data_IF_906349577958
#
_entry.id   IF_906349577958
#
_cell.length_a   1.000
_cell.length_b   1.000
_cell.length_c   1.000
_cell.angle_alpha   90.00
_cell.angle_beta   90.00
_cell.angle_gamma   90.00
#
_symmetry.space_group_name_H-M   'P 1'
#
loop_
_entity.id
_entity.type
_entity.pdbx_description
1 polymer ?
#
# COMPACT_ATOMS: atom_id res chain seq x y z
N UNK A 1 65.43 -68.94 35.74
CA UNK A 1 64.41 -67.93 34.88
C UNK A 1 63.93 -67.97 33.36
N UNK A 2 63.10 -68.42 33.47
CA UNK A 2 62.59 -68.55 31.86
C UNK A 2 62.06 -67.59 31.00
N UNK A 3 63.14 -67.58 30.05
CA UNK A 3 62.79 -65.71 28.81
C UNK A 3 61.68 -65.66 28.55
N UNK A 4 60.65 -66.75 28.02
CA UNK A 4 59.91 -66.10 27.33
C UNK A 4 58.72 -66.01 28.44
N UNK A 5 59.04 -66.03 29.63
CA UNK A 5 58.02 -65.60 30.65
C UNK A 5 58.07 -63.98 30.72
N UNK A 6 59.52 -63.94 31.15
CA UNK A 6 59.67 -62.26 31.09
C UNK A 6 59.03 -61.16 29.69
N UNK A 7 59.61 -61.98 28.01
CA UNK A 7 59.07 -61.33 27.35
C UNK A 7 57.59 -61.41 27.58
N UNK A 8 56.43 -62.46 27.40
CA UNK A 8 55.36 -62.27 27.87
C UNK A 8 54.51 -61.44 28.78
N UNK A 9 55.14 -61.01 29.80
CA UNK A 9 55.03 -60.12 30.68
C UNK A 9 55.08 -58.59 29.99
N UNK A 10 56.13 -58.52 29.74
CA UNK A 10 56.30 -56.93 29.05
C UNK A 10 55.68 -56.81 28.13
N UNK A 11 55.39 -57.80 27.21
CA UNK A 11 54.10 -57.29 26.05
C UNK A 11 52.96 -57.34 26.87
N UNK A 12 52.37 -57.38 27.69
CA UNK A 12 51.69 -57.60 28.28
C UNK A 12 51.10 -56.26 29.22
N UNK A 13 52.20 -55.93 29.93
CA UNK A 13 52.38 -54.34 30.30
C UNK A 13 52.44 -53.15 29.40
N UNK A 14 52.97 -53.27 28.16
CA UNK A 14 53.09 -52.36 26.68
C UNK A 14 51.55 -52.25 26.60
N UNK A 15 50.85 -53.67 26.19
CA UNK A 15 49.35 -53.27 25.32
C UNK A 15 48.89 -52.57 26.44
N UNK A 16 49.00 -52.90 27.87
CA UNK A 16 47.85 -52.52 28.77
C UNK A 16 48.02 -51.24 28.92
N UNK A 17 49.82 -50.22 28.71
CA UNK A 17 49.65 -48.63 28.67
C UNK A 17 49.31 -48.38 27.39
N UNK A 18 48.83 -48.90 26.10
CA UNK A 18 48.46 -48.55 25.13
C UNK A 18 47.05 -48.11 25.45
N UNK A 19 46.31 -49.49 25.74
CA UNK A 19 44.95 -49.27 25.69
C UNK A 19 44.30 -48.29 26.44
N UNK A 20 44.78 -47.87 28.02
CA UNK A 20 44.80 -46.69 28.24
C UNK A 20 45.33 -45.65 28.25
N UNK A 21 46.60 -45.68 27.20
CA UNK A 21 46.41 -44.22 26.76
C UNK A 21 45.40 -43.71 25.47
N UNK A 22 45.16 -44.71 24.50
CA UNK A 22 44.38 -43.98 23.93
C UNK A 22 42.36 -43.92 24.53
N UNK A 23 42.53 -44.55 25.34
CA UNK A 23 41.16 -44.18 26.07
C UNK A 23 41.26 -42.84 26.79
N UNK A 24 42.48 -42.64 27.64
CA UNK A 24 42.18 -40.94 27.97
C UNK A 24 42.52 -40.09 26.70
N UNK A 25 42.94 -40.49 25.34
CA UNK A 25 42.92 -39.54 24.59
C UNK A 25 41.30 -39.34 24.18
N UNK A 26 41.29 -40.37 23.68
CA UNK A 26 39.52 -40.31 23.47
C UNK A 26 38.80 -39.95 24.43
N UNK A 27 38.59 -39.78 25.91
CA UNK A 27 38.08 -39.55 26.40
C UNK A 27 38.34 -37.44 26.93
N UNK A 28 39.49 -36.84 26.54
CA UNK A 28 39.93 -35.87 26.45
C UNK A 28 39.53 -35.56 25.48
N UNK A 29 39.61 -35.75 23.86
CA UNK A 29 39.08 -35.31 22.66
C UNK A 29 37.33 -35.14 22.77
N UNK A 30 36.73 -36.17 23.45
CA UNK A 30 35.30 -36.23 23.61
C UNK A 30 34.58 -35.48 24.66
N UNK A 31 35.32 -35.02 25.75
CA UNK A 31 35.02 -33.65 26.50
C UNK A 31 35.07 -32.70 25.71
N UNK A 32 36.45 -32.48 25.39
CA UNK A 32 36.39 -31.09 25.09
C UNK A 32 35.83 -30.38 23.81
N UNK A 33 35.19 -31.79 22.32
CA UNK A 33 34.23 -31.59 21.94
C UNK A 33 32.61 -31.41 22.35
N UNK A 34 32.44 -31.76 23.48
CA UNK A 34 30.90 -31.57 24.18
C UNK A 34 30.86 -30.59 24.54
N UNK A 35 32.02 -29.64 24.97
CA UNK A 35 32.14 -28.29 25.15
C UNK A 35 31.75 -27.16 24.67
N UNK A 36 32.75 -27.12 22.95
CA UNK A 36 32.62 -26.88 22.02
C UNK A 36 31.58 -26.53 21.21
N UNK A 37 30.92 -28.00 21.23
CA UNK A 37 29.46 -28.36 20.71
C UNK A 37 28.39 -27.63 21.62
N UNK A 38 28.33 -27.46 22.77
CA UNK A 38 27.14 -27.04 24.05
C UNK A 38 27.34 -25.59 23.55
N UNK A 39 28.95 -24.86 23.25
CA UNK A 39 29.15 -23.10 22.77
C UNK A 39 28.42 -22.88 21.43
N UNK A 40 28.78 -23.99 20.79
CA UNK A 40 28.39 -23.18 19.20
C UNK A 40 26.77 -23.77 19.26
N UNK A 41 26.29 -24.56 19.85
CA UNK A 41 24.94 -24.72 19.78
C UNK A 41 24.08 -23.29 21.23
N UNK A 42 24.53 -22.85 21.54
CA UNK A 42 24.01 -22.04 22.67
C UNK A 42 24.25 -20.56 21.50
N UNK A 43 25.16 -20.49 20.82
CA UNK A 43 25.24 -19.00 19.63
C UNK A 43 24.63 -19.36 18.51
N UNK A 44 24.47 -20.48 18.06
CA UNK A 44 23.11 -20.80 17.20
C UNK A 44 22.05 -20.30 17.54
N UNK A 45 21.47 -20.99 18.58
CA UNK A 45 19.84 -20.56 19.69
C UNK A 45 19.94 -19.24 19.70
N UNK A 46 21.21 -18.60 20.04
CA UNK A 46 20.93 -17.02 20.20
C UNK A 46 20.63 -16.54 19.11
N UNK A 47 21.41 -16.87 17.86
CA UNK A 47 21.40 -16.00 16.26
C UNK A 47 20.31 -16.66 15.77
N UNK A 48 19.32 -17.63 16.03
CA UNK A 48 18.24 -18.08 15.68
C UNK A 48 16.98 -17.17 16.01
N UNK A 49 17.30 -17.22 17.33
CA UNK A 49 16.29 -16.46 18.23
C UNK A 49 16.41 -14.77 17.80
N UNK A 50 17.47 -14.16 17.26
CA UNK A 50 17.73 -12.82 16.61
C UNK A 50 16.66 -12.92 15.84
N UNK A 51 17.72 -13.84 14.64
CA UNK A 51 16.93 -13.88 13.05
C UNK A 51 14.96 -14.03 13.35
N UNK A 52 14.46 -14.99 14.59
CA UNK A 52 13.30 -15.02 14.11
C UNK A 52 12.68 -13.58 14.98
N UNK A 53 13.24 -13.00 15.45
CA UNK A 53 12.80 -11.98 15.84
C UNK A 53 12.50 -10.57 15.17
N UNK A 54 13.80 -10.58 14.34
CA UNK A 54 13.75 -10.13 12.92
C UNK A 54 12.72 -10.61 12.07
N UNK A 55 12.50 -11.51 12.22
CA UNK A 55 11.58 -12.10 10.82
C UNK A 55 10.45 -11.74 11.78
N UNK A 56 9.85 -11.89 12.40
CA UNK A 56 8.47 -11.64 13.09
C UNK A 56 8.62 -9.90 12.75
N UNK A 57 9.22 -9.20 13.18
CA UNK A 57 8.62 -7.52 13.13
C UNK A 57 8.84 -7.07 11.68
N UNK A 58 9.66 -7.78 10.50
CA UNK A 58 9.14 -7.53 9.30
C UNK A 58 8.24 -7.59 8.79
N UNK A 59 7.40 -9.16 9.37
CA UNK A 59 6.61 -9.55 8.63
C UNK A 59 5.18 -8.93 9.40
N UNK A 60 5.32 -8.30 10.67
CA UNK A 60 4.40 -7.32 11.01
C UNK A 60 4.60 -6.10 10.02
N UNK A 61 5.40 -5.71 9.62
CA UNK A 61 6.05 -4.62 8.76
C UNK A 61 4.82 -4.93 8.10
N UNK A 62 5.17 -5.70 7.42
CA UNK A 62 4.46 -6.21 5.84
C UNK A 62 3.42 -6.19 6.31
N UNK A 63 2.66 -6.69 7.16
CA UNK A 63 0.68 -7.14 6.95
C UNK A 63 0.01 -5.58 7.16
N UNK A 64 1.63 -4.30 8.07
CA UNK A 64 0.94 -3.67 8.08
C UNK A 64 0.65 -2.20 6.84
N UNK A 65 1.49 -2.97 6.23
CA UNK A 65 1.36 -1.79 5.00
C UNK A 65 0.72 -2.80 4.09
N UNK A 66 0.31 -4.05 3.81
CA UNK A 66 -0.33 -5.03 3.10
C UNK A 66 -2.03 -4.55 3.41
N UNK A 67 -2.33 -4.49 4.53
CA UNK A 67 -3.50 -3.68 4.59
C UNK A 67 -3.65 -2.43 4.99
N UNK A 68 -2.51 -0.73 4.72
CA UNK A 68 -2.79 0.40 4.66
C UNK A 68 -3.18 0.39 2.97
N UNK A 69 -2.34 -0.67 2.37
CA UNK A 69 -2.92 -0.54 0.88
C UNK A 69 -4.24 -1.01 0.92
N UNK A 70 -4.56 -2.09 0.88
CA UNK A 70 -6.09 -2.63 1.02
C UNK A 70 -6.93 -1.72 1.60
N UNK A 71 -6.80 -0.68 2.86
CA UNK A 71 -7.60 0.45 2.80
C UNK A 71 -7.62 1.17 1.70
N UNK A 72 -6.70 2.04 1.57
CA UNK A 72 -6.65 2.88 0.21
C UNK A 72 -7.85 2.04 -0.91
N UNK A 73 -7.73 0.70 -1.31
CA UNK A 73 -7.80 0.29 -2.39
C UNK A 73 -9.50 0.04 -2.30
N UNK A 74 -9.51 -0.52 -1.11
CA UNK A 74 -11.51 -0.38 -0.68
C UNK A 74 -11.94 1.29 -0.54
N UNK A 75 -11.28 2.26 0.03
CA UNK A 75 -11.99 3.61 -0.10
C UNK A 75 -11.97 4.04 -1.32
N UNK A 76 -11.06 3.80 -2.42
CA UNK A 76 -11.33 4.24 -4.01
C UNK A 76 -12.11 3.87 -4.76
N UNK A 77 -12.37 2.59 -4.24
CA UNK A 77 -13.79 1.85 -4.87
C UNK A 77 -14.79 2.42 -4.35
N UNK A 78 -15.25 2.96 -2.85
CA UNK A 78 -16.39 3.05 -2.53
C UNK A 78 -16.63 5.14 -2.98
N UNK A 79 -15.41 5.33 -3.20
CA UNK A 79 -15.18 6.73 -3.36
C UNK A 79 -15.71 6.85 -5.04
N UNK A 80 -15.10 6.23 -6.08
CA UNK A 80 -15.86 5.69 -6.88
C UNK A 80 -17.20 5.88 -7.52
N UNK A 81 -17.73 4.84 -6.99
CA UNK A 81 -19.38 4.11 -6.66
C UNK A 81 -19.81 5.80 -5.99
N UNK A 82 -19.85 6.16 -4.88
CA UNK A 82 -20.33 7.46 -4.46
C UNK A 82 -20.38 8.50 -6.00
N UNK A 83 -19.02 8.93 -6.36
CA UNK A 83 -18.88 9.72 -7.25
C UNK A 83 -20.09 9.15 -8.67
N UNK A 84 -19.58 7.84 -9.34
CA UNK A 84 -20.68 7.97 -10.38
C UNK A 84 -22.25 7.98 -9.37
N UNK A 85 -22.47 7.75 -8.42
CA UNK A 85 -24.01 7.86 -8.33
C UNK A 85 -24.47 9.45 -8.22
N UNK A 86 -23.42 9.92 -7.89
CA UNK A 86 -23.58 11.62 -7.57
C UNK A 86 -23.37 11.95 -8.94
N UNK A 87 -22.61 11.78 -9.55
CA UNK A 87 -22.56 12.08 -11.24
C UNK A 87 -24.14 12.11 -12.34
N UNK A 88 -24.32 10.88 -12.06
CA UNK A 88 -25.64 10.33 -12.57
C UNK A 88 -27.06 11.27 -12.02
N UNK A 89 -26.70 11.17 -10.56
CA UNK A 89 -27.98 11.73 -9.55
C UNK A 89 -27.79 13.59 -10.17
N UNK A 90 -27.16 14.44 -10.23
CA UNK A 90 -26.69 15.60 -10.81
C UNK A 90 -27.83 15.53 -12.43
N UNK A 91 -27.13 14.85 -13.41
CA UNK A 91 -27.60 14.61 -14.71
C UNK A 91 -28.78 14.39 -14.48
N UNK A 92 -29.51 13.15 -13.75
CA UNK A 92 -30.77 13.06 -13.74
C UNK A 92 -31.87 14.21 -13.05
N UNK A 93 -31.59 15.00 -12.25
CA UNK A 93 -32.01 16.04 -11.66
C UNK A 93 -32.35 17.77 -13.14
N UNK A 94 -30.67 17.33 -13.61
CA UNK A 94 -30.73 17.92 -14.46
C UNK A 94 -32.18 18.32 -15.66
N UNK A 95 -32.29 16.83 -16.00
CA UNK A 95 -32.90 16.10 -17.14
C UNK A 95 -34.65 16.51 -16.64
N UNK A 96 -34.82 16.47 -15.02
CA UNK A 96 -36.17 16.72 -14.27
C UNK A 96 -36.28 17.97 -14.34
N UNK A 97 -35.44 18.55 -14.87
CA UNK A 97 -35.00 20.50 -15.10
C UNK A 97 -35.43 20.66 -12.96
N UNK A 98 -34.68 20.01 -12.14
CA UNK A 98 -34.69 20.70 -10.51
C UNK A 98 -33.92 21.60 -10.80
N UNK A 99 -32.66 22.07 -11.57
CA UNK A 99 -31.87 23.16 -11.84
C UNK A 99 -31.45 23.37 -13.42
N UNK A 100 -31.11 24.69 -13.83
CA UNK A 100 -30.70 25.07 -14.49
C UNK A 100 -29.19 25.66 -14.75
N UNK A 101 -29.01 25.66 -16.02
CA UNK A 101 -27.62 26.56 -15.54
C UNK A 101 -27.61 27.40 -16.51
N UNK A 102 -27.12 29.04 -16.46
CA UNK A 102 -27.58 30.08 -16.61
C UNK A 102 -26.22 30.24 -16.86
N UNK A 103 -26.03 31.11 -18.28
CA UNK A 103 -24.62 31.92 -18.91
C UNK A 103 -24.60 33.32 -18.67
N UNK A 104 -23.95 33.68 -17.37
CA UNK A 104 -24.01 34.95 -16.87
C UNK A 104 -23.70 36.43 -17.66
N UNK A 105 -22.87 35.60 -18.63
CA UNK A 105 -23.14 36.65 -20.26
C UNK A 105 -23.95 36.68 -21.64
N UNK A 106 -24.77 35.51 -21.10
CA UNK A 106 -25.43 35.28 -22.40
C UNK A 106 -26.31 36.14 -22.67
N UNK A 107 -26.77 37.59 -23.72
CA UNK A 107 -28.01 38.23 -23.75
C UNK A 107 -28.78 37.36 -23.93
N UNK A 108 -30.23 37.34 -22.84
CA UNK A 108 -31.37 36.68 -23.12
C UNK A 108 -32.12 37.08 -24.58
N UNK A 109 -31.66 36.12 -25.45
CA UNK A 109 -32.25 35.83 -26.90
C UNK A 109 -33.70 36.14 -26.89
N UNK A 110 -34.23 37.72 -27.58
CA UNK A 110 -35.17 37.68 -27.45
C UNK A 110 -35.89 37.00 -28.37
N UNK A 111 -37.18 36.16 -28.13
CA UNK A 111 -37.94 35.45 -28.82
C UNK A 111 -38.18 36.56 -30.13
N UNK A 112 -37.83 36.01 -31.53
CA UNK A 112 -38.14 36.34 -32.40
C UNK A 112 -39.81 36.87 -32.48
N UNK A 113 -40.35 37.25 -31.44
CA UNK A 113 -42.04 37.27 -32.16
C UNK A 113 -41.97 39.52 -32.53
N UNK A 114 -42.56 39.79 -33.68
CA UNK A 114 -42.54 40.82 -34.40
C UNK A 114 -43.25 41.81 -33.06
N UNK A 115 -42.49 42.73 -32.05
CA UNK A 115 -42.89 43.76 -31.66
C UNK A 115 -42.32 44.76 -32.05
N UNK A 116 -42.57 45.76 -32.97
CA UNK A 116 -43.01 47.06 -33.14
C UNK A 116 -42.93 47.93 -32.31
N UNK A 117 -41.81 49.06 -31.88
CA UNK A 117 -41.99 50.28 -31.66
C UNK A 117 -41.82 50.37 -29.41
N UNK A 118 -40.88 50.50 -29.32
CA UNK A 118 -40.27 52.24 -29.41
C UNK A 118 -38.68 51.96 -28.49
N UNK A 119 -37.76 53.47 -28.85
CA UNK A 119 -36.62 53.76 -28.49
C UNK A 119 -37.22 54.46 -27.09
N UNK A 120 -37.05 54.33 -25.98
CA UNK A 120 -36.96 54.70 -24.77
C UNK A 120 -35.09 54.68 -24.31
N UNK A 121 -34.51 56.28 -24.45
CA UNK A 121 -33.15 56.53 -24.30
C UNK A 121 -33.30 56.59 -22.48
N UNK A 122 -32.55 55.64 -21.45
CA UNK A 122 -32.55 55.86 -20.34
C UNK A 122 -30.69 55.64 -19.94
N UNK A 123 -30.43 56.45 -19.31
CA UNK A 123 -29.06 56.63 -18.79
C UNK A 123 -28.78 55.76 -17.93
N UNK A 124 -27.62 55.29 -17.59
CA UNK A 124 -26.85 54.40 -16.78
C UNK A 124 -27.58 53.43 -15.50
N UNK A 125 -27.99 52.90 -16.31
CA UNK A 125 -28.65 51.31 -15.26
C UNK A 125 -27.60 50.13 -16.42
N UNK A 126 -26.86 49.55 -15.68
CA UNK A 126 -26.70 47.73 -16.48
C UNK A 126 -27.70 47.70 -16.52
N UNK A 127 -28.73 47.16 -17.25
CA UNK A 127 -29.69 46.43 -17.50
C UNK A 127 -28.66 45.27 -17.45
N UNK A 128 -29.15 44.64 -16.52
CA UNK A 128 -29.24 43.00 -15.87
C UNK A 128 -29.93 42.24 -16.72
N UNK A 129 -29.52 42.00 -18.09
CA UNK A 129 -31.05 41.41 -19.25
C UNK A 129 -30.77 40.07 -18.51
N UNK A 130 -32.69 39.43 -18.21
CA UNK A 130 -32.14 38.12 -17.85
C UNK A 130 -31.09 37.07 -18.08
N UNK A 131 -30.13 36.79 -17.44
CA UNK A 131 -29.14 35.95 -18.28
C UNK A 131 -29.63 34.91 -18.43
N UNK A 132 -29.10 34.83 -19.90
CA UNK A 132 -29.91 33.39 -21.04
C UNK A 132 -29.56 32.00 -20.19
N UNK A 133 -30.34 31.36 -20.19
CA UNK A 133 -30.51 29.89 -19.98
C UNK A 133 -29.36 28.94 -21.13
N UNK A 134 -28.31 28.97 -20.73
CA UNK A 134 -27.46 27.30 -21.48
C UNK A 134 -28.48 26.65 -21.83
N UNK A 135 -27.78 26.68 -23.11
CA UNK A 135 -28.36 25.39 -24.03
C UNK A 135 -28.60 24.11 -23.73
N UNK A 136 -29.40 23.30 -23.76
CA UNK A 136 -29.72 21.67 -23.40
C UNK A 136 -28.43 21.05 -23.54
N UNK A 137 -27.98 21.07 -24.36
CA UNK A 137 -26.90 20.42 -25.13
C UNK A 137 -25.26 20.79 -24.13
N UNK A 138 -25.28 21.93 -24.16
CA UNK A 138 -24.00 22.75 -23.58
C UNK A 138 -23.80 22.34 -21.62
N UNK A 139 -25.44 22.42 -21.72
CA UNK A 139 -25.11 21.90 -20.12
C UNK A 139 -24.92 20.41 -19.98
N UNK A 140 -25.27 19.72 -20.80
CA UNK A 140 -25.30 18.39 -20.33
C UNK A 140 -23.65 18.00 -20.72
N UNK A 141 -23.46 18.54 -21.56
CA UNK A 141 -21.73 18.36 -21.93
C UNK A 141 -20.81 18.96 -20.91
N UNK A 142 -21.59 20.36 -19.99
CA UNK A 142 -20.38 20.96 -19.02
C UNK A 142 -20.59 19.90 -18.07
N UNK A 143 -21.64 19.25 -17.53
CA UNK A 143 -21.56 18.63 -16.64
C UNK A 143 -20.96 17.05 -16.50
N UNK A 144 -20.81 16.38 -17.72
CA UNK A 144 -20.35 15.44 -18.57
C UNK A 144 -18.40 15.71 -17.89
N UNK A 145 -17.92 16.74 -18.89
CA UNK A 145 -16.79 17.31 -18.73
C UNK A 145 -16.55 17.38 -17.39
N UNK A 146 -17.29 17.87 -15.92
CA UNK A 146 -17.06 18.13 -14.74
C UNK A 146 -16.20 16.77 -14.52
N UNK A 147 -17.51 15.83 -14.61
CA UNK A 147 -17.60 14.47 -14.41
C UNK A 147 -16.52 13.60 -14.43
N UNK A 148 -15.66 14.00 -15.89
CA UNK A 148 -14.31 13.34 -16.47
C UNK A 148 -12.93 13.85 -15.83
N UNK A 149 -13.57 15.52 -15.34
CA UNK A 149 -12.27 15.46 -14.88
C UNK A 149 -11.94 15.26 -13.33
N UNK A 150 -13.02 14.79 -12.47
CA UNK A 150 -13.22 14.80 -11.11
C UNK A 150 -12.92 13.24 -11.32
N UNK A 151 -12.81 12.59 -11.91
CA UNK A 151 -13.08 11.12 -12.53
C UNK A 151 -11.39 11.43 -12.53
N UNK A 152 -10.35 11.78 -13.06
CA UNK A 152 -9.19 12.26 -13.44
C UNK A 152 -8.63 12.58 -12.34
N UNK A 153 -8.94 13.31 -11.48
CA UNK A 153 -8.86 14.10 -9.99
C UNK A 153 -8.47 12.69 -8.93
N UNK A 154 -9.56 12.24 -9.00
CA UNK A 154 -9.74 11.12 -8.06
C UNK A 154 -8.53 9.77 -8.44
N UNK A 155 -8.54 9.58 -9.95
CA UNK A 155 -7.47 8.51 -9.96
C UNK A 155 -5.64 9.05 -9.95
N UNK A 156 -5.83 10.59 -9.92
CA UNK A 156 -4.07 10.68 -9.32
C UNK A 156 -4.13 10.90 -8.06
N UNK A 157 -5.58 11.39 -7.65
CA UNK A 157 -5.11 11.46 -5.77
C UNK A 157 -5.03 9.77 -5.31
N UNK A 158 -5.35 8.81 -6.07
CA UNK A 158 -5.26 7.14 -5.47
C UNK A 158 -3.90 7.01 -5.79
N UNK A 159 -3.51 7.38 -7.13
CA UNK A 159 -2.17 6.84 -7.55
C UNK A 159 -1.08 7.67 -6.35
N UNK A 160 -1.17 8.87 -5.85
CA UNK A 160 -0.51 9.71 -5.14
C UNK A 160 -0.85 8.86 -3.65
N UNK A 161 -1.64 8.51 -3.04
CA UNK A 161 -1.89 7.36 -1.55
C UNK A 161 -1.10 6.32 -2.06
N UNK A 162 -1.19 5.76 -2.71
CA UNK A 162 -0.05 4.58 -2.97
C UNK A 162 1.23 4.97 -2.66
N UNK A 163 1.26 6.15 -3.97
CA UNK A 163 3.32 6.32 -3.55
C UNK A 163 3.59 6.68 -2.62
N UNK A 164 3.06 7.79 -1.55
CA UNK A 164 3.03 8.11 -0.58
C UNK A 164 3.20 7.02 0.67
N UNK A 165 2.14 5.80 0.54
CA UNK A 165 2.08 4.98 1.54
C UNK A 165 3.65 3.56 1.07
N UNK A 166 4.01 3.65 -0.10
CA UNK A 166 5.55 3.16 -0.58
C UNK A 166 6.54 3.55 -0.17
N UNK A 167 6.76 5.08 -0.13
CA UNK A 167 7.65 6.07 0.26
C UNK A 167 7.21 5.82 2.07
N UNK A 168 6.62 5.41 2.93
CA UNK A 168 6.80 5.62 3.78
C UNK A 168 7.65 4.43 4.67
N UNK A 169 7.96 3.48 4.15
CA UNK A 169 8.94 2.57 4.32
C UNK A 169 10.51 2.32 4.17
#
# INVERSE_FOLDING_TARGET
MNSYIIIGGLLLWIASLIGVGSWQNDAGHTAERVVWQAKDNQELTAANAEILSLEEAARAAQQQHIQSLADIATQFEKEKQDAQIKANTRLAQYRAGAFRLRDPSAVSARTCGNQTGQIATSTGGSDGGSPGELSGSASEFLLGLTGEADEVVRQLSACQAVVIEDRKE
#
